data_IF_178662312937
#
_entry.id   IF_178662312937
#
_cell.length_a   1.000
_cell.length_b   1.000
_cell.length_c   1.000
_cell.angle_alpha   90.00
_cell.angle_beta   90.00
_cell.angle_gamma   90.00
#
_symmetry.space_group_name_H-M   'P 1'
#
loop_
_entity.id
_entity.type
_entity.pdbx_description
1 polymer ?
#
# COMPACT_ATOMS: atom_id res chain seq x y z
N UNK A 1 -5.25 -10.07 23.34
CA UNK A 1 -3.91 -9.55 21.84
C UNK A 1 -3.12 -10.52 21.71
N UNK A 2 -2.78 -10.68 20.38
CA UNK A 2 -1.35 -10.83 19.94
C UNK A 2 -0.52 -10.49 20.36
N UNK A 3 0.79 -11.27 20.83
CA UNK A 3 2.20 -10.65 21.02
C UNK A 3 2.96 -10.59 19.27
N UNK A 4 2.73 -9.12 19.20
CA UNK A 4 3.85 -8.87 17.97
C UNK A 4 4.95 -8.47 18.38
N UNK A 5 6.26 -8.91 17.52
CA UNK A 5 7.11 -9.01 17.67
C UNK A 5 7.62 -8.01 16.07
N UNK A 6 7.97 -6.79 16.43
CA UNK A 6 8.89 -5.70 16.19
C UNK A 6 10.27 -5.87 15.82
N UNK A 7 10.73 -6.04 14.27
CA UNK A 7 12.39 -5.74 14.58
C UNK A 7 12.36 -4.77 13.31
N UNK A 8 13.73 -3.69 13.46
CA UNK A 8 13.68 -2.67 12.80
C UNK A 8 15.14 -2.63 12.12
N UNK A 9 15.51 -2.29 10.50
CA UNK A 9 16.92 -2.15 11.12
C UNK A 9 17.01 -1.13 9.48
N UNK A 10 17.74 -0.82 8.64
CA UNK A 10 18.46 -0.30 7.62
C UNK A 10 19.08 -0.19 6.60
N UNK A 11 19.18 0.05 5.25
CA UNK A 11 19.91 -0.43 4.58
C UNK A 11 19.94 0.81 3.55
N UNK A 12 21.79 0.82 3.20
CA UNK A 12 21.87 2.10 2.45
C UNK A 12 22.17 1.63 1.07
N UNK A 13 22.24 0.33 0.76
CA UNK A 13 22.03 -0.18 -0.52
C UNK A 13 21.10 -0.76 -1.55
N UNK A 14 20.51 -0.77 -2.20
CA UNK A 14 19.75 -1.76 -3.22
C UNK A 14 20.35 -3.75 -3.08
N UNK A 15 21.51 -4.10 -2.72
CA UNK A 15 21.54 -4.96 -2.09
C UNK A 15 21.64 -5.40 -0.59
N UNK A 16 21.63 -4.17 -0.03
CA UNK A 16 21.29 -4.29 1.22
C UNK A 16 19.63 -4.61 1.41
N UNK A 17 19.21 -3.43 0.77
CA UNK A 17 17.94 -3.87 1.14
C UNK A 17 16.87 -5.25 0.29
N UNK A 18 17.20 -5.88 -0.47
CA UNK A 18 17.32 -6.84 -1.34
C UNK A 18 18.15 -8.10 -0.32
N UNK A 19 18.84 -8.01 -0.26
CA UNK A 19 19.29 -9.09 1.15
C UNK A 19 18.33 -9.11 2.68
N UNK A 20 17.82 -8.19 3.05
CA UNK A 20 16.95 -7.98 4.19
C UNK A 20 16.08 -8.77 3.63
N UNK A 21 15.25 -8.19 2.75
CA UNK A 21 14.16 -8.38 2.23
C UNK A 21 13.95 -10.12 1.74
N UNK A 22 15.30 -10.73 0.91
CA UNK A 22 14.91 -12.68 1.02
C UNK A 22 15.33 -12.75 2.58
N UNK A 23 16.12 -12.52 3.37
CA UNK A 23 16.30 -13.33 4.40
C UNK A 23 15.21 -13.15 5.36
N UNK A 24 14.03 -12.00 5.01
CA UNK A 24 12.97 -12.00 5.59
C UNK A 24 11.92 -13.26 5.16
N UNK A 25 11.96 -13.41 3.51
CA UNK A 25 11.21 -14.16 2.98
C UNK A 25 11.50 -15.88 3.11
N UNK A 26 12.76 -15.66 3.91
CA UNK A 26 13.59 -17.42 3.62
C UNK A 26 13.43 -18.00 5.43
N UNK A 27 12.82 -17.18 6.09
CA UNK A 27 13.28 -17.44 7.26
C UNK A 27 11.51 -17.96 7.64
N UNK A 28 10.36 -17.59 7.09
CA UNK A 28 9.04 -18.19 6.99
C UNK A 28 8.57 -19.47 6.44
N UNK A 29 8.07 -20.35 6.97
CA UNK A 29 8.02 -21.49 6.23
C UNK A 29 6.58 -21.20 5.21
N UNK A 30 6.12 -20.26 5.23
CA UNK A 30 5.20 -20.14 4.38
C UNK A 30 4.83 -20.09 2.59
N UNK A 31 4.09 -20.42 2.26
CA UNK A 31 4.35 -20.75 0.88
C UNK A 31 3.77 -19.30 -0.17
N UNK A 32 3.20 -18.41 0.48
CA UNK A 32 2.59 -17.09 -0.68
C UNK A 32 3.29 -15.66 0.07
N UNK A 33 3.83 -15.53 -0.79
CA UNK A 33 4.40 -13.60 -0.58
C UNK A 33 3.67 -12.90 -1.81
N UNK A 34 2.42 -11.65 -0.88
CA UNK A 34 2.41 -10.69 -1.78
C UNK A 34 3.35 -9.37 -1.73
N UNK A 35 3.58 -8.75 -2.30
CA UNK A 35 4.31 -7.40 -2.26
C UNK A 35 3.56 -6.30 -2.90
N UNK A 36 3.25 -5.63 -1.95
CA UNK A 36 2.67 -4.24 -2.69
C UNK A 36 4.01 -3.04 -2.72
N UNK A 37 3.31 -2.74 -4.18
CA UNK A 37 4.42 -1.64 -4.77
C UNK A 37 3.84 -1.10 -5.94
N UNK A 38 4.41 -0.14 -6.69
CA UNK A 38 4.16 0.48 -7.69
C UNK A 38 2.97 1.22 -7.60
N UNK A 39 2.91 1.54 -5.90
CA UNK A 39 1.75 2.71 -5.58
C UNK A 39 1.92 4.08 -6.20
N UNK A 40 0.72 4.62 -6.97
CA UNK A 40 0.42 5.94 -7.23
C UNK A 40 -0.24 6.82 -7.66
N UNK A 41 -0.34 7.97 -7.22
CA UNK A 41 -1.97 8.88 -7.53
C UNK A 41 -1.82 9.12 -8.69
N UNK A 42 -3.81 9.62 -8.75
CA UNK A 42 -4.23 9.93 -9.61
C UNK A 42 -3.75 11.65 -9.56
N UNK A 43 -3.80 12.16 -10.90
CA UNK A 43 -3.48 13.52 -11.25
C UNK A 43 -4.25 13.57 -12.51
N UNK A 44 -5.45 14.76 -11.59
CA UNK A 44 -6.16 15.42 -12.78
C UNK A 44 -5.73 16.17 -14.23
N UNK A 45 -5.85 15.20 -15.92
CA UNK A 45 -4.91 16.16 -16.85
C UNK A 45 -6.08 16.86 -17.53
N UNK A 46 -5.93 17.82 -17.35
CA UNK A 46 -6.73 19.32 -17.75
C UNK A 46 -7.05 19.15 -19.28
N UNK A 47 -5.95 18.41 -20.58
CA UNK A 47 -5.78 18.27 -21.62
C UNK A 47 -7.04 16.56 -21.84
N UNK A 48 -7.06 16.04 -21.57
CA UNK A 48 -7.53 14.99 -21.88
C UNK A 48 -8.97 14.93 -21.26
N UNK A 49 -9.06 15.69 -20.26
CA UNK A 49 -10.63 15.85 -18.96
C UNK A 49 -10.18 14.64 -18.29
N UNK A 50 -9.19 14.17 -18.05
CA UNK A 50 -9.70 12.87 -17.20
C UNK A 50 -8.37 12.51 -16.19
N UNK A 51 -8.35 11.75 -15.13
CA UNK A 51 -7.29 11.41 -14.27
C UNK A 51 -6.57 10.38 -15.17
N UNK A 52 -5.25 10.73 -15.09
CA UNK A 52 -4.10 9.92 -15.25
C UNK A 52 -3.28 9.44 -14.32
N UNK A 53 -2.97 8.10 -14.16
CA UNK A 53 -1.53 7.67 -13.33
C UNK A 53 -0.71 8.11 -13.21
N UNK A 54 -0.48 8.56 -11.96
CA UNK A 54 1.28 9.41 -11.11
C UNK A 54 2.07 8.79 -11.76
N UNK A 55 2.56 7.70 -13.32
CA UNK A 55 3.78 7.39 -13.10
C UNK A 55 4.37 8.56 -14.69
N UNK A 56 5.08 9.63 -13.63
CA UNK A 56 5.53 10.13 -14.99
C UNK A 56 6.40 9.94 -16.37
N UNK A 57 6.95 8.51 -16.50
CA UNK A 57 7.38 8.06 -17.33
C UNK A 57 6.52 7.89 -18.87
N UNK A 58 5.03 7.66 -18.20
CA UNK A 58 4.11 7.22 -19.26
C UNK A 58 3.02 8.99 -19.28
N UNK A 59 3.18 9.89 -18.87
CA UNK A 59 2.57 10.63 -19.06
C UNK A 59 3.26 11.71 -20.28
N UNK A 60 2.40 12.10 -20.94
CA UNK A 60 2.44 12.38 -22.33
C UNK A 60 2.79 13.98 -22.32
N UNK A 61 1.93 14.86 -21.26
CA UNK A 61 1.64 16.12 -21.25
C UNK A 61 3.07 16.83 -20.48
N UNK A 62 3.60 18.02 -20.48
CA UNK A 62 4.92 18.51 -20.39
C UNK A 62 4.23 19.21 -19.38
N UNK A 63 3.14 19.78 -18.59
CA UNK A 63 2.85 20.59 -17.57
C UNK A 63 2.72 19.28 -16.83
N UNK A 64 2.04 18.57 -16.72
CA UNK A 64 1.37 17.25 -16.07
C UNK A 64 2.47 16.77 -15.77
N UNK A 65 3.54 15.96 -16.40
CA UNK A 65 4.68 15.28 -16.33
C UNK A 65 6.06 15.71 -15.73
N UNK A 66 6.23 16.93 -15.73
CA UNK A 66 6.59 17.78 -14.65
C UNK A 66 6.45 17.72 -13.11
N UNK A 67 5.06 18.18 -13.17
CA UNK A 67 4.27 18.08 -11.91
C UNK A 67 4.00 16.80 -11.23
N UNK A 68 3.60 15.40 -11.59
CA UNK A 68 4.28 14.26 -11.52
C UNK A 68 5.62 14.19 -10.93
N UNK A 69 6.22 14.38 -12.01
CA UNK A 69 7.78 13.99 -11.52
C UNK A 69 8.17 14.72 -9.78
N UNK A 70 8.01 16.23 -9.64
CA UNK A 70 8.33 16.44 -8.51
C UNK A 70 7.66 16.07 -7.20
N UNK A 71 5.91 15.98 -7.75
CA UNK A 71 5.87 15.35 -6.34
C UNK A 71 6.06 14.19 -5.97
N UNK A 72 6.14 12.95 -7.14
CA UNK A 72 6.24 11.49 -6.81
C UNK A 72 7.91 11.19 -7.27
N UNK A 73 8.09 11.64 -8.10
CA UNK A 73 9.43 11.34 -8.62
C UNK A 73 9.62 9.70 -9.44
N UNK A 74 10.79 8.99 -8.69
CA UNK A 74 10.96 7.74 -9.48
C UNK A 74 10.28 6.06 -8.74
N UNK A 75 9.08 6.73 -7.42
CA UNK A 75 9.30 5.47 -6.40
C UNK A 75 8.09 4.79 -7.11
N UNK A 76 7.13 5.26 -7.98
CA UNK A 76 6.33 3.85 -8.72
C UNK A 76 6.80 3.25 -9.79
N UNK A 77 7.85 3.65 -10.70
CA UNK A 77 8.31 2.68 -11.54
C UNK A 77 9.45 1.47 -10.84
N UNK A 78 10.40 2.90 -9.45
CA UNK A 78 11.42 1.80 -9.17
C UNK A 78 10.55 0.71 -8.40
N UNK A 79 9.78 1.10 -7.18
CA UNK A 79 9.63 -0.27 -6.30
C UNK A 79 8.60 -1.27 -6.95
N UNK A 80 8.11 -0.89 -8.48
CA UNK A 80 7.53 -1.95 -9.48
C UNK A 80 8.14 -2.55 -9.55
N UNK A 81 9.62 -2.16 -9.99
CA UNK A 81 10.37 -3.37 -11.09
C UNK A 81 11.32 -4.26 -9.69
N UNK A 82 11.79 -3.82 -8.69
CA UNK A 82 11.80 -3.96 -7.39
C UNK A 82 11.11 -5.25 -7.03
N UNK A 83 9.65 -4.89 -6.91
CA UNK A 83 8.33 -5.88 -6.59
C UNK A 83 9.02 -7.28 -7.67
N UNK A 84 8.91 -6.99 -8.95
CA UNK A 84 8.98 -7.87 -9.56
C UNK A 84 10.40 -8.83 -9.45
N UNK A 85 11.27 -8.43 -9.01
CA UNK A 85 12.71 -8.89 -8.82
C UNK A 85 12.50 -9.96 -7.66
N UNK A 86 11.87 -9.09 -7.20
CA UNK A 86 11.71 -9.94 -5.65
C UNK A 86 10.67 -11.04 -5.52
N UNK A 87 9.62 -11.07 -6.53
CA UNK A 87 8.81 -12.21 -6.93
C UNK A 87 9.40 -13.16 -7.50
N UNK A 88 10.19 -12.66 -8.48
CA UNK A 88 11.25 -13.81 -9.17
C UNK A 88 11.91 -14.61 -8.29
N UNK A 89 12.82 -14.21 -7.38
CA UNK A 89 13.86 -14.51 -6.50
C UNK A 89 12.94 -15.86 -5.88
N UNK A 90 11.71 -15.18 -4.48
CA UNK A 90 10.77 -16.00 -4.22
C UNK A 90 10.44 -17.42 -5.25
N UNK A 91 9.61 -17.28 -6.52
CA UNK A 91 9.30 -18.30 -7.19
C UNK A 91 10.74 -19.15 -7.50
N UNK A 92 11.41 -18.76 -7.99
CA UNK A 92 12.96 -19.77 -8.29
C UNK A 92 13.17 -19.85 -6.98
N UNK A 93 14.23 -19.14 -6.70
CA UNK A 93 14.76 -19.88 -4.81
C UNK A 93 13.83 -20.05 -4.21
N UNK A 94 13.00 -20.40 -3.84
CA UNK A 94 12.30 -20.69 -2.43
C UNK A 94 11.17 -21.61 -3.01
N UNK A 95 11.06 -21.99 -4.58
CA UNK A 95 9.58 -22.69 -5.12
C UNK A 95 8.10 -22.48 -4.78
N UNK A 96 7.71 -21.34 -4.21
CA UNK A 96 7.11 -20.59 -3.85
C UNK A 96 6.00 -19.42 -4.51
N UNK A 97 4.71 -19.69 -4.09
CA UNK A 97 4.05 -18.42 -4.77
C UNK A 97 4.50 -16.75 -4.65
N UNK A 98 4.72 -16.33 -5.66
CA UNK A 98 4.33 -14.84 -5.30
C UNK A 98 3.09 -13.80 -5.98
N UNK A 99 2.64 -13.33 -5.30
CA UNK A 99 1.91 -12.07 -6.03
C UNK A 99 2.29 -10.66 -6.00
N UNK A 100 1.87 -9.98 -7.04
CA UNK A 100 2.27 -7.85 -6.63
C UNK A 100 1.01 -7.46 -6.14
N UNK A 101 0.85 -6.97 -5.51
CA UNK A 101 -0.20 -5.71 -5.14
C UNK A 101 0.05 -4.74 -5.38
N UNK A 102 -0.82 -3.70 -6.39
CA UNK A 102 -1.06 -2.62 -6.56
C UNK A 102 -2.16 -1.91 -6.08
N UNK A 103 -1.63 -0.38 -4.69
CA UNK A 103 -2.12 0.33 -4.60
C UNK A 103 -2.38 1.46 -5.02
N UNK A 104 -3.36 2.35 -5.47
CA UNK A 104 -4.37 3.51 -5.49
C UNK A 104 -4.56 4.36 -5.33
N UNK A 105 -3.53 5.77 -5.16
CA UNK A 105 -4.32 6.74 -4.51
C UNK A 105 -5.36 7.53 -5.39
N UNK A 106 -6.47 7.54 -4.67
CA UNK A 106 -7.34 8.27 -5.89
C UNK A 106 -8.52 9.47 -5.49
N UNK A 107 -7.73 10.11 -4.44
CA UNK A 107 -8.18 10.83 -3.60
C UNK A 107 -7.76 12.67 -3.34
N UNK A 108 -6.51 12.35 -3.44
CA UNK A 108 -5.17 13.36 -2.95
C UNK A 108 -5.62 14.74 -4.39
N UNK A 109 -5.44 14.39 -5.81
CA UNK A 109 -5.36 15.52 -6.26
C UNK A 109 -6.40 15.50 -7.58
N UNK A 110 -7.70 14.99 -7.26
CA UNK A 110 -8.31 14.92 -7.93
C UNK A 110 -9.52 15.98 -7.96
N UNK A 111 -10.25 16.71 -8.71
CA UNK A 111 -10.87 17.84 -8.89
C UNK A 111 -12.02 17.68 -7.70
N UNK A 112 -12.06 18.86 -7.01
CA UNK A 112 -13.40 18.79 -5.77
C UNK A 112 -14.40 18.76 -5.69
N UNK A 113 -15.46 18.09 -5.26
CA UNK A 113 -17.20 18.46 -5.44
C UNK A 113 -17.87 17.39 -6.17
N UNK A 114 -18.86 17.28 -6.47
CA UNK A 114 -19.55 16.36 -6.79
C UNK A 114 -18.63 15.16 -7.99
N UNK A 115 -18.27 16.03 -9.22
CA UNK A 115 -17.27 15.47 -10.11
C UNK A 115 -16.35 14.62 -10.33
N UNK A 116 -15.54 14.69 -8.55
CA UNK A 116 -14.82 14.09 -8.09
C UNK A 116 -15.19 11.83 -8.28
N UNK A 117 -16.37 12.03 -8.07
CA UNK A 117 -16.74 10.67 -7.82
C UNK A 117 -17.00 10.13 -9.11
N UNK A 118 -17.10 11.14 -10.50
CA UNK A 118 -17.55 11.16 -11.73
C UNK A 118 -16.13 10.64 -12.64
N UNK A 119 -14.83 11.32 -12.41
CA UNK A 119 -13.67 10.96 -12.54
C UNK A 119 -13.32 9.75 -12.42
N UNK A 120 -12.97 9.54 -10.93
CA UNK A 120 -12.75 7.94 -10.25
C UNK A 120 -13.27 6.81 -11.28
N UNK A 121 -14.89 7.03 -11.52
CA UNK A 121 -15.75 5.86 -12.08
C UNK A 121 -15.18 5.63 -13.22
N UNK A 122 -14.59 7.03 -14.02
CA UNK A 122 -14.33 6.39 -15.55
C UNK A 122 -12.80 6.11 -15.42
N UNK A 123 -12.24 6.33 -14.59
CA UNK A 123 -10.77 6.16 -14.61
C UNK A 123 -10.96 4.60 -14.32
N UNK A 124 -11.48 4.30 -13.34
CA UNK A 124 -12.00 2.45 -12.97
C UNK A 124 -12.26 1.59 -14.25
N UNK A 125 -12.97 2.20 -14.69
CA UNK A 125 -14.33 1.93 -15.75
C UNK A 125 -13.02 1.50 -17.25
N UNK A 126 -12.24 2.02 -17.29
CA UNK A 126 -11.11 2.31 -17.81
C UNK A 126 -9.97 1.57 -17.64
N UNK A 127 -9.56 1.57 -16.64
CA UNK A 127 -7.96 0.83 -16.27
C UNK A 127 -8.11 -0.19 -16.72
N UNK A 128 -7.91 -0.57 -17.48
CA UNK A 128 -8.00 -2.40 -17.98
C UNK A 128 -6.68 -2.76 -18.22
N UNK A 129 -5.74 -2.42 -17.80
CA UNK A 129 -4.09 -2.48 -18.26
C UNK A 129 -3.19 -1.61 -17.47
N UNK A 130 -1.75 -2.13 -16.80
CA UNK A 130 -1.24 -1.44 -16.26
C UNK A 130 -0.52 -0.54 -17.19
N UNK A 131 -0.10 0.51 -16.10
CA UNK A 131 1.10 1.36 -17.09
C UNK A 131 1.90 1.18 -17.94
N UNK A 132 2.13 1.82 -19.54
CA UNK A 132 2.68 1.18 -19.72
C UNK A 132 4.81 0.42 -19.09
N UNK A 133 5.13 1.12 -18.47
CA UNK A 133 6.09 1.22 -18.17
C UNK A 133 6.31 0.16 -17.28
N UNK A 134 4.74 -0.44 -16.17
CA UNK A 134 4.83 -1.40 -15.55
C UNK A 134 4.92 -2.75 -16.18
N UNK A 135 4.21 -2.51 -17.16
CA UNK A 135 4.17 -3.20 -18.40
C UNK A 135 5.08 -3.78 -19.31
N UNK A 136 6.07 -3.09 -19.21
CA UNK A 136 7.42 -3.00 -20.19
C UNK A 136 8.26 -3.85 -19.04
N UNK A 137 8.40 -3.58 -17.93
CA UNK A 137 8.70 -4.52 -16.64
C UNK A 137 8.38 -5.88 -16.66
N UNK A 138 7.09 -5.67 -16.63
CA UNK A 138 6.26 -7.14 -16.54
C UNK A 138 7.00 -8.22 -17.49
N UNK A 139 6.83 -7.76 -18.83
CA UNK A 139 7.08 -8.12 -19.87
C UNK A 139 8.77 -8.57 -19.97
N UNK A 140 9.19 -7.63 -19.27
CA UNK A 140 11.19 -8.29 -19.36
C UNK A 140 11.13 -9.49 -18.45
N UNK A 141 9.92 -9.61 -17.36
CA UNK A 141 10.59 -10.95 -16.51
C UNK A 141 9.27 -12.78 -17.74
N UNK A 142 9.61 -14.00 -17.60
CA UNK A 142 9.75 -14.81 -17.67
C UNK A 142 8.84 -15.40 -17.24
N UNK A 143 8.98 -15.14 -15.66
CA UNK A 143 8.29 -15.80 -14.52
C UNK A 143 7.32 -15.09 -14.07
N UNK A 144 7.09 -13.76 -13.70
CA UNK A 144 5.84 -13.00 -13.23
C UNK A 144 5.27 -11.93 -14.24
N UNK A 145 4.13 -12.55 -14.66
CA UNK A 145 3.33 -12.15 -15.05
C UNK A 145 2.02 -11.21 -14.86
N UNK A 146 1.12 -10.96 -15.82
CA UNK A 146 0.09 -10.26 -15.06
C UNK A 146 -1.36 -11.04 -14.33
N UNK A 147 -1.11 -12.69 -14.51
CA UNK A 147 -1.73 -13.66 -13.53
C UNK A 147 -0.79 -13.45 -11.81
N UNK A 148 0.00 -13.04 -11.86
CA UNK A 148 0.35 -12.70 -10.36
C UNK A 148 -0.06 -11.51 -9.65
N UNK A 149 -0.97 -10.98 -10.40
CA UNK A 149 -1.03 -9.59 -9.92
C UNK A 149 -2.32 -9.95 -8.76
N UNK A 150 -2.38 -9.19 -7.45
CA UNK A 150 -3.55 -9.80 -6.82
C UNK A 150 -4.74 -9.01 -7.18
N UNK A 151 -5.88 -9.27 -7.08
CA UNK A 151 -7.51 -8.38 -7.46
C UNK A 151 -7.80 -8.09 -5.79
N UNK A 152 -8.17 -6.72 -5.73
CA UNK A 152 -9.10 -6.78 -5.04
C UNK A 152 -10.15 -7.17 -4.74
N UNK A 153 -11.23 -6.97 -4.19
CA UNK A 153 -12.97 -7.17 -4.12
C UNK A 153 -13.74 -6.04 -5.21
N UNK A 154 -12.90 -5.03 -5.44
CA UNK A 154 -13.37 -3.94 -6.26
C UNK A 154 -12.70 -3.96 -7.74
N UNK A 155 -11.49 -4.61 -8.09
CA UNK A 155 -10.60 -4.10 -9.53
C UNK A 155 -9.49 -5.69 -9.53
N UNK A 156 -9.85 -5.80 -11.03
CA UNK A 156 -8.79 -6.90 -11.18
C UNK A 156 -7.55 -6.82 -10.97
N UNK A 157 -7.00 -5.35 -11.18
CA UNK A 157 -6.24 -5.19 -11.26
C UNK A 157 -5.19 -4.51 -10.11
N UNK A 158 -6.05 -3.87 -9.19
CA UNK A 158 -5.32 -3.00 -8.14
C UNK A 158 -6.22 -2.99 -6.94
N UNK A 159 -5.87 -2.02 -5.97
CA UNK A 159 -6.42 -1.68 -4.49
C UNK A 159 -6.92 -0.25 -4.74
N UNK A 160 -8.53 0.10 -4.70
CA UNK A 160 -8.57 1.48 -5.00
C UNK A 160 -8.50 2.15 -3.51
N UNK A 161 -7.48 3.04 -3.26
CA UNK A 161 -7.47 3.76 -1.98
C UNK A 161 -8.84 4.66 -1.43
N UNK A 162 -9.85 4.44 -1.97
CA UNK A 162 -11.28 5.15 -1.24
C UNK A 162 -12.18 3.82 -0.88
N UNK A 163 -12.30 2.62 -2.04
CA UNK A 163 -12.86 1.76 -1.17
C UNK A 163 -12.41 0.77 -0.18
N UNK A 164 -10.88 0.87 0.01
CA UNK A 164 -10.52 0.18 0.74
C UNK A 164 -11.20 1.75 2.71
N UNK A 165 -10.94 2.77 2.49
CA UNK A 165 -11.50 3.75 3.57
C UNK A 165 -12.55 2.97 3.68
N UNK A 166 -13.83 3.35 2.68
CA UNK A 166 -15.28 3.17 3.10
C UNK A 166 -15.70 1.43 3.41
N UNK A 167 -14.65 0.71 2.79
CA UNK A 167 -14.52 -0.71 3.48
C UNK A 167 -14.46 -0.70 5.10
N UNK A 168 -13.38 -0.40 5.27
CA UNK A 168 -12.90 -0.17 6.40
C UNK A 168 -13.65 0.43 7.63
N UNK A 169 -14.37 1.20 7.31
CA UNK A 169 -15.60 2.24 8.17
C UNK A 169 -16.96 1.56 8.56
N UNK A 170 -17.14 0.82 7.27
CA UNK A 170 -18.08 -0.14 7.73
C UNK A 170 -17.87 -1.29 9.00
N UNK A 171 -16.24 -1.65 8.51
CA UNK A 171 -16.31 -2.97 9.38
C UNK A 171 -15.52 -2.49 10.59
N UNK A 172 -14.97 -1.24 11.17
CA UNK A 172 -15.05 -0.69 12.25
C UNK A 172 -15.91 -0.24 13.08
N UNK A 173 -17.04 -0.15 12.39
CA UNK A 173 -18.60 -0.28 12.78
C UNK A 173 -18.89 -1.61 13.52
N UNK A 174 -18.34 -2.83 12.84
CA UNK A 174 -18.86 -4.24 13.50
C UNK A 174 -17.64 -4.60 14.37
N UNK A 175 -16.51 -3.77 14.20
CA UNK A 175 -15.41 -4.21 15.19
C UNK A 175 -15.96 -3.49 16.99
N UNK A 176 -16.21 -1.81 16.55
CA UNK A 176 -16.84 -1.30 17.92
C UNK A 176 -17.79 -2.46 18.47
N UNK A 177 -18.81 -2.83 17.46
CA UNK A 177 -20.07 -4.12 18.38
C UNK A 177 -19.17 -5.08 19.01
N UNK A 178 -18.01 -5.72 18.62
CA UNK A 178 -17.19 -6.44 18.98
C UNK A 178 -16.33 -6.22 20.32
N UNK A 179 -16.54 -5.09 20.68
CA UNK A 179 -15.55 -4.54 21.72
C UNK A 179 -13.92 -4.21 21.14
N UNK A 180 -13.57 -4.41 19.75
CA UNK A 180 -12.26 -4.72 19.36
C UNK A 180 -12.10 -3.08 19.27
N UNK A 181 -12.68 -2.07 19.19
CA UNK A 181 -12.55 -0.43 19.00
C UNK A 181 -13.71 0.15 19.49
N UNK A 182 -13.19 1.36 20.00
CA UNK A 182 -13.56 2.22 20.83
C UNK A 182 -14.68 3.61 20.14
N UNK A 183 -15.70 3.64 20.31
CA UNK A 183 -16.40 4.37 19.77
C UNK A 183 -16.75 5.49 20.53
N UNK A 184 -16.31 6.86 20.36
CA UNK A 184 -16.92 8.49 21.22
C UNK A 184 -17.39 9.41 20.60
N UNK A 185 -17.95 9.73 20.99
CA UNK A 185 -18.60 11.14 20.59
C UNK A 185 -17.78 12.53 21.04
N UNK A 186 -17.77 13.22 20.22
CA UNK A 186 -16.85 14.56 20.23
C UNK A 186 -18.03 15.51 21.06
N UNK A 187 -17.62 15.95 22.43
CA UNK A 187 -18.43 16.61 23.23
C UNK A 187 -18.81 17.88 22.65
N UNK A 188 -18.14 18.56 22.17
CA UNK A 188 -18.15 20.22 21.41
C UNK A 188 -18.88 19.48 20.26
N UNK A 189 -19.42 18.76 19.51
CA UNK A 189 -19.79 18.02 18.12
C UNK A 189 -20.63 16.88 18.32
N UNK A 190 -21.85 16.57 18.78
CA UNK A 190 -22.04 15.35 19.24
C UNK A 190 -22.77 14.38 17.83
N UNK A 191 -22.78 14.83 16.82
CA UNK A 191 -22.87 14.19 15.55
C UNK A 191 -21.57 13.76 15.15
N UNK A 192 -20.66 13.71 15.59
CA UNK A 192 -19.20 13.81 15.22
C UNK A 192 -19.21 12.77 16.09
N UNK A 193 -18.68 11.44 15.97
CA UNK A 193 -18.15 10.37 16.21
C UNK A 193 -16.73 10.51 15.77
N UNK A 194 -15.78 9.32 16.89
CA UNK A 194 -14.39 8.85 16.67
C UNK A 194 -14.06 8.04 16.82
N UNK A 195 -13.99 6.53 16.10
CA UNK A 195 -13.83 5.36 16.08
C UNK A 195 -12.36 5.29 16.18
N UNK A 196 -11.59 4.73 17.21
CA UNK A 196 -10.17 4.46 17.83
C UNK A 196 -9.52 3.12 18.27
N UNK A 197 -8.59 2.29 18.06
CA UNK A 197 -7.48 1.56 18.63
C UNK A 197 -7.04 1.55 19.51
N UNK A 198 -7.14 1.20 21.22
CA UNK A 198 -6.21 1.41 21.36
C UNK A 198 -5.23 0.34 21.75
N UNK A 199 -3.86 1.11 21.78
CA UNK A 199 -3.18 -0.51 21.96
C UNK A 199 -2.38 -0.75 22.94
N UNK A 200 -1.55 -1.68 22.95
CA UNK A 200 -1.42 -2.24 24.55
C UNK A 200 -0.81 -1.42 25.59
N UNK A 201 -0.11 -0.17 24.99
CA UNK A 201 0.12 0.87 26.11
C UNK A 201 -0.95 1.78 26.55
N UNK A 202 -2.26 1.65 26.23
CA UNK A 202 -3.25 2.39 26.63
C UNK A 202 -3.48 3.51 25.78
N UNK A 203 -2.48 3.79 24.75
CA UNK A 203 -2.58 5.10 23.35
C UNK A 203 -3.65 4.93 22.80
N UNK A 204 -4.61 5.91 22.69
CA UNK A 204 -6.06 5.80 21.87
C UNK A 204 -5.37 6.57 20.12
N UNK A 205 -5.39 5.31 19.55
CA UNK A 205 -5.24 6.24 17.96
C UNK A 205 -6.59 6.23 17.11
N UNK A 206 -7.20 7.46 17.15
CA UNK A 206 -8.24 7.61 15.93
C UNK A 206 -7.84 6.65 14.88
N UNK A 207 -9.17 6.34 14.45
CA UNK A 207 -9.27 5.46 12.95
C UNK A 207 -10.10 5.72 12.13
N UNK A 208 -11.01 5.95 12.29
CA UNK A 208 -12.18 6.75 12.43
C UNK A 208 -12.53 7.86 12.67
N UNK A 209 -12.33 9.49 11.78
CA UNK A 209 -12.24 10.49 12.36
C UNK A 209 -13.66 11.18 12.10
N UNK A 210 -14.99 11.46 12.40
CA UNK A 210 -15.68 12.18 11.61
C UNK A 210 -16.43 11.60 10.34
N UNK A 211 -16.46 10.30 10.08
CA UNK A 211 -16.51 9.27 9.05
C UNK A 211 -15.35 9.78 8.50
N UNK A 212 -14.45 10.26 8.18
CA UNK A 212 -13.21 10.07 7.05
C UNK A 212 -12.12 8.79 8.28
N UNK A 213 -11.72 8.00 7.02
CA UNK A 213 -10.31 6.65 7.44
C UNK A 213 -9.63 7.40 7.29
N UNK A 214 -8.29 7.63 8.57
CA UNK A 214 -6.97 7.77 7.85
C UNK A 214 -6.84 6.71 7.27
N UNK A 215 -5.21 6.83 6.80
CA UNK A 215 -4.61 5.76 6.08
C UNK A 215 -4.38 4.88 6.36
N UNK A 216 -4.07 4.34 7.83
CA UNK A 216 -3.89 3.43 8.37
C UNK A 216 -5.39 2.67 8.73
N UNK A 217 -6.25 3.05 8.61
CA UNK A 217 -7.82 2.23 8.58
C UNK A 217 -7.64 1.32 6.70
N UNK A 218 -6.85 2.04 6.00
CA UNK A 218 -6.98 1.41 4.67
C UNK A 218 -5.91 0.59 4.68
N UNK A 219 -4.63 0.50 4.92
CA UNK A 219 -3.77 -0.59 5.31
C UNK A 219 -4.33 -1.89 5.84
N UNK A 220 -5.08 -1.61 7.06
CA UNK A 220 -5.62 -2.43 7.53
C UNK A 220 -6.39 -3.28 6.98
N UNK A 221 -7.58 -2.82 6.12
CA UNK A 221 -8.24 -3.34 5.17
C UNK A 221 -7.34 -4.19 4.18
N UNK A 222 -6.66 -3.68 3.86
CA UNK A 222 -6.07 -4.23 2.49
C UNK A 222 -5.65 -5.64 2.84
N UNK A 223 -4.51 -5.69 3.93
CA UNK A 223 -3.86 -6.52 4.43
C UNK A 223 -5.41 -7.56 5.21
N UNK A 224 -5.97 -7.04 5.12
CA UNK A 224 -7.19 -7.97 5.25
C UNK A 224 -7.56 -8.92 3.81
N UNK A 225 -7.80 -7.90 3.25
CA UNK A 225 -8.40 -8.04 1.80
C UNK A 225 -6.78 -9.42 1.46
N UNK A 226 -5.58 -8.83 1.22
CA UNK A 226 -4.52 -9.84 0.84
C UNK A 226 -4.42 -11.21 1.62
N UNK A 227 -4.52 -11.18 3.02
CA UNK A 227 -4.72 -12.69 3.40
C UNK A 227 -5.67 -13.34 3.58
N UNK A 228 -6.99 -13.18 3.10
CA UNK A 228 -7.99 -13.83 2.63
C UNK A 228 -7.47 -14.38 1.20
N UNK A 229 -6.97 -13.39 0.51
CA UNK A 229 -6.47 -13.96 -0.93
C UNK A 229 -5.03 -14.86 -0.70
N UNK A 230 -5.07 -14.84 0.67
CA UNK A 230 -3.83 -16.22 0.75
C UNK A 230 -2.60 -15.90 1.02
N UNK A 231 -2.40 -14.35 1.21
CA UNK A 231 -1.07 -14.00 1.85
C UNK A 231 -0.47 -14.59 3.08
N UNK A 232 0.53 -14.48 3.79
CA UNK A 232 0.55 -15.00 4.52
C UNK A 232 2.15 -14.61 4.68
N UNK A 233 3.21 -14.10 4.17
CA UNK A 233 4.00 -12.96 3.96
C UNK A 233 3.40 -11.97 3.24
N UNK A 234 3.76 -10.51 3.64
CA UNK A 234 3.46 -9.47 2.90
C UNK A 234 4.85 -8.39 3.39
N UNK A 235 4.68 -8.04 1.94
CA UNK A 235 6.37 -6.71 1.66
C UNK A 235 5.19 -5.65 1.36
N UNK A 236 5.29 -4.73 2.12
CA UNK A 236 5.03 -3.35 2.03
C UNK A 236 5.90 -2.43 1.38
N UNK A 237 6.37 -2.23 0.08
CA UNK A 237 7.07 -1.33 -0.49
C UNK A 237 6.51 0.00 -0.50
N UNK A 238 6.93 0.75 0.44
CA UNK A 238 5.81 2.21 0.55
C UNK A 238 6.97 3.47 0.12
N UNK A 239 5.89 4.85 -0.14
CA UNK A 239 6.91 5.97 0.10
C UNK A 239 6.73 6.18 0.92
N UNK A 240 8.21 7.05 1.57
CA UNK A 240 8.60 7.97 3.17
C UNK A 240 6.91 8.76 3.68
N UNK A 241 6.48 9.14 2.99
CA UNK A 241 5.43 9.91 3.27
C UNK A 241 4.21 9.18 4.06
N UNK A 242 4.28 7.60 3.52
CA UNK A 242 3.19 7.12 4.06
C UNK A 242 4.12 5.77 5.26
N UNK A 243 4.98 5.62 5.59
CA UNK A 243 5.96 5.01 6.54
C UNK A 243 5.06 4.61 7.44
N UNK A 244 5.17 5.79 8.41
CA UNK A 244 4.50 5.80 9.73
C UNK A 244 3.11 4.98 9.77
N UNK A 245 1.71 5.88 8.81
CA UNK A 245 0.73 5.63 8.76
C UNK A 245 0.72 4.03 8.22
N UNK A 246 1.20 3.40 7.43
CA UNK A 246 1.61 2.31 6.91
C UNK A 246 1.35 1.16 8.05
N UNK A 247 2.89 1.26 8.86
CA UNK A 247 3.22 0.90 9.74
C UNK A 247 2.09 0.60 11.29
N UNK A 248 1.39 1.85 11.80
CA UNK A 248 0.39 1.79 12.15
C UNK A 248 -0.82 0.71 11.92
N UNK A 249 -1.02 1.11 10.46
CA UNK A 249 -2.29 -0.07 10.13
C UNK A 249 -1.55 -1.41 9.94
N UNK A 250 -0.75 -1.96 10.03
CA UNK A 250 -0.07 -3.44 10.41
C UNK A 250 -0.08 -3.63 11.90
N UNK A 251 -0.07 -2.89 12.82
CA UNK A 251 0.38 -3.04 14.03
C UNK A 251 -1.45 -2.82 14.45
N UNK A 252 -2.03 -2.39 14.22
CA UNK A 252 -3.51 -2.40 13.98
C UNK A 252 -4.25 -3.73 13.39
N UNK A 253 -3.90 -3.98 12.18
CA UNK A 253 -4.26 -4.94 11.45
C UNK A 253 -3.85 -6.41 12.28
N UNK A 254 -2.74 -6.50 12.53
CA UNK A 254 -2.43 -7.61 13.66
C UNK A 254 -2.25 -7.82 14.85
N UNK A 255 -3.53 -6.74 15.72
CA UNK A 255 -3.65 -6.80 16.56
C UNK A 255 -5.35 -7.10 16.38
N UNK A 256 -6.23 -6.70 15.69
CA UNK A 256 -7.48 -6.52 15.46
C UNK A 256 -7.62 -7.97 14.89
N UNK A 257 -7.15 -8.68 13.70
CA UNK A 257 -7.70 -9.99 13.19
C UNK A 257 -7.22 -10.95 14.02
N UNK A 258 -7.51 -12.06 13.76
CA UNK A 258 -6.83 -13.14 14.43
C UNK A 258 -5.64 -14.25 12.95
N UNK A 259 -4.79 -13.22 12.33
CA UNK A 259 -4.17 -13.64 10.87
C UNK A 259 -3.44 -14.93 11.65
N UNK A 260 -3.18 -15.87 11.95
CA UNK A 260 -1.73 -16.47 11.49
C UNK A 260 -1.87 -17.67 10.76
N UNK A 261 -1.05 -17.96 9.78
CA UNK A 261 0.34 -17.22 10.63
C UNK A 261 0.26 -16.10 9.36
N UNK A 262 0.80 -14.93 9.87
CA UNK A 262 1.25 -13.66 8.80
C UNK A 262 2.18 -12.96 9.50
N UNK A 263 3.03 -12.98 8.64
CA UNK A 263 4.40 -11.96 8.79
C UNK A 263 4.05 -10.79 7.43
N UNK A 264 4.73 -9.34 8.03
CA UNK A 264 4.49 -8.65 7.26
C UNK A 264 6.33 -7.28 7.20
N UNK A 265 6.67 -6.94 6.45
CA UNK A 265 7.93 -6.32 5.98
C UNK A 265 7.19 -5.13 5.85
N UNK A 266 7.85 -3.80 6.14
CA UNK A 266 7.19 -2.75 5.72
C UNK A 266 8.82 -2.11 5.51
N UNK A 267 9.26 -1.38 3.92
CA UNK A 267 10.31 -1.05 3.13
C UNK A 267 9.82 0.30 2.92
N UNK A 268 10.65 2.13 3.45
CA UNK A 268 10.72 2.85 2.89
C UNK A 268 11.51 3.63 2.14
N UNK A 269 11.07 3.05 0.83
CA UNK A 269 11.85 3.58 -0.48
C UNK A 269 11.76 4.85 -0.78
N UNK A 270 11.55 5.96 0.15
CA UNK A 270 11.58 7.26 -0.51
C UNK A 270 10.48 7.27 -1.35
N UNK A 271 10.25 8.87 -1.51
CA UNK A 271 8.75 9.44 -1.95
C UNK A 271 8.67 10.33 -1.73
N UNK A 272 8.63 11.54 -2.52
CA UNK A 272 8.61 12.93 -2.40
C UNK A 272 9.02 13.88 -3.55
N UNK A 273 9.32 13.21 -4.49
CA UNK A 273 10.07 13.88 -5.82
C UNK A 273 11.16 13.17 -6.42
N UNK A 274 12.16 12.46 -5.33
CA UNK A 274 13.19 11.73 -5.59
C UNK A 274 13.22 10.93 -7.00
N UNK A 275 14.77 11.67 -7.68
CA UNK A 275 14.67 10.86 -9.01
C UNK A 275 15.65 9.97 -9.33
N UNK A 276 16.61 9.73 -8.07
CA UNK A 276 17.86 8.46 -8.23
C UNK A 276 17.53 7.58 -6.71
N UNK A 277 17.75 5.99 -7.68
CA UNK A 277 18.32 5.35 -6.05
C UNK A 277 19.27 5.82 -5.38
N UNK A 278 20.35 6.23 -5.68
CA UNK A 278 21.42 6.67 -5.14
C UNK A 278 20.94 7.92 -4.22
N UNK A 279 20.42 8.36 -4.21
CA UNK A 279 19.57 9.29 -3.21
C UNK A 279 18.68 9.20 -2.27
N UNK A 280 17.84 8.37 -2.58
CA UNK A 280 17.02 7.28 -1.88
C UNK A 280 17.78 6.64 -0.64
N UNK A 281 18.71 5.77 -1.29
CA UNK A 281 19.77 4.93 -0.24
C UNK A 281 20.78 5.99 0.37
N UNK A 282 21.11 7.16 -0.14
CA UNK A 282 21.94 8.27 0.78
C UNK A 282 21.32 8.51 1.98
N UNK A 283 19.86 8.07 2.39
CA UNK A 283 18.82 8.86 3.48
C UNK A 283 18.61 7.66 4.28
N UNK A 284 19.19 6.54 3.98
CA UNK A 284 18.64 5.26 5.04
C UNK A 284 17.23 4.44 4.77
N UNK A 285 17.27 3.75 4.01
CA UNK A 285 15.96 2.82 3.45
C UNK A 285 15.60 1.98 5.20
N UNK A 286 14.25 3.10 5.84
CA UNK A 286 14.13 2.15 7.20
C UNK A 286 12.84 0.99 7.16
N UNK A 287 13.54 -0.52 7.27
CA UNK A 287 12.86 -1.41 7.06
C UNK A 287 12.03 -1.95 8.33
N UNK A 288 10.79 -2.39 8.50
CA UNK A 288 10.33 -2.64 10.00
C UNK A 288 9.75 -4.41 9.61
N UNK A 289 10.28 -5.32 10.90
CA UNK A 289 9.51 -6.57 10.10
C UNK A 289 8.63 -6.79 11.70
N UNK A 290 7.62 -7.52 11.01
CA UNK A 290 6.67 -7.97 12.27
C UNK A 290 5.56 -8.82 11.48
N UNK A 291 5.63 -9.71 13.22
CA UNK A 291 5.27 -11.37 13.41
C UNK A 291 4.37 -11.27 14.72
N UNK A 292 3.37 -12.65 14.19
CA UNK A 292 2.51 -13.06 15.11
C UNK A 292 2.87 -13.86 15.83
#
# INVERSE_FOLDING_TARGET
MHKITTYENFAFSEDELKNNIFSFMNASPSDSVHIMAGHFMLFYDKQSDRLAPGVFEDIQDPLLKSQVKQRVGIFPTYSWKLAIELAEHHIVSNNKNAKLLLLINDWQYVPSGDSACDYRTEFYNSFKELPRSYLAHLNSSSIVTTQNITCSRRHALCFPETWLKNRFQNEASRLVKQGKLAKRYIPEQPDMSEISFTDASGTSLPLVSCGMTGCAGEITEMISEAYRAGARLLILLAPNECHAPIRKGVEIALSLYDFEPLSVLVADLGGSGELTTDYIYSKGIHIATYRT
#
